data_IF_273473736285
#
_entry.id   IF_273473736285
#
_cell.length_a   1.000
_cell.length_b   1.000
_cell.length_c   1.000
_cell.angle_alpha   90.00
_cell.angle_beta   90.00
_cell.angle_gamma   90.00
#
_symmetry.space_group_name_H-M   'P 1'
#
loop_
_entity.id
_entity.type
_entity.pdbx_description
1 polymer ?
#
# COMPACT_ATOMS: atom_id res chain seq x y z
N UNK A 1 -7.95 21.16 -16.66
CA UNK A 1 -7.25 21.11 -16.04
C UNK A 1 -7.66 21.09 -14.28
N UNK A 2 -8.51 20.23 -14.14
CA UNK A 2 -9.30 20.00 -12.79
C UNK A 2 -8.98 18.34 -12.34
N UNK A 3 -8.05 18.55 -11.89
CA UNK A 3 -7.94 16.80 -10.96
C UNK A 3 -7.06 17.19 -9.28
N UNK A 4 -7.06 18.40 -8.79
CA UNK A 4 -6.54 18.93 -7.71
C UNK A 4 -7.93 19.00 -6.95
N UNK A 5 -8.09 18.23 -5.71
CA UNK A 5 -8.78 18.13 -4.60
C UNK A 5 -10.06 17.10 -4.66
N UNK A 6 -9.53 15.85 -4.50
CA UNK A 6 -10.26 15.07 -3.64
C UNK A 6 -9.56 15.21 -2.42
N UNK A 7 -10.05 15.27 -1.29
CA UNK A 7 -9.94 15.61 0.22
C UNK A 7 -9.63 14.18 0.46
N UNK A 8 -8.66 14.20 1.37
CA UNK A 8 -8.51 12.96 2.68
C UNK A 8 -7.38 12.21 2.50
N UNK A 9 -6.22 12.04 1.19
CA UNK A 9 -5.37 11.29 1.28
C UNK A 9 -4.40 11.47 0.66
N UNK A 10 -3.19 11.62 1.70
CA UNK A 10 -1.94 11.88 1.52
C UNK A 10 -1.09 11.28 0.42
N UNK A 11 -1.18 11.13 -0.82
CA UNK A 11 -0.46 11.05 -1.97
C UNK A 11 1.12 11.51 -2.03
N UNK A 12 1.81 9.68 -1.92
CA UNK A 12 2.94 10.41 -2.35
C UNK A 12 3.52 11.46 -3.20
N UNK A 13 4.75 11.68 -2.10
CA UNK A 13 5.47 13.00 -3.27
C UNK A 13 6.86 12.40 -3.29
N UNK A 14 7.49 12.96 -4.86
CA UNK A 14 8.29 12.44 -4.71
C UNK A 14 9.57 13.19 -4.45
N UNK A 15 10.39 12.59 -3.69
CA UNK A 15 11.69 13.54 -2.68
C UNK A 15 12.84 14.32 -3.75
N UNK A 16 13.03 13.96 -4.94
CA UNK A 16 13.63 14.52 -6.21
C UNK A 16 13.18 15.91 -6.83
N UNK A 17 11.68 15.58 -6.92
CA UNK A 17 11.35 16.94 -7.36
C UNK A 17 10.21 17.52 -6.87
N UNK A 18 9.51 17.52 -6.03
CA UNK A 18 8.50 17.35 -4.73
C UNK A 18 6.87 17.17 -5.99
N UNK A 19 7.47 16.28 -6.84
CA UNK A 19 5.95 16.32 -7.52
C UNK A 19 5.11 14.90 -6.86
N UNK A 20 3.78 15.62 -6.65
CA UNK A 20 2.79 14.34 -5.94
C UNK A 20 2.19 13.31 -6.96
N UNK A 21 2.01 12.66 -6.61
CA UNK A 21 1.73 10.77 -7.61
C UNK A 21 0.61 10.79 -7.74
N UNK A 22 -0.08 10.47 -8.58
CA UNK A 22 -1.91 9.89 -8.56
C UNK A 22 -1.97 8.66 -7.89
N UNK A 23 -3.11 8.70 -7.28
CA UNK A 23 -3.34 6.97 -6.66
C UNK A 23 -2.93 6.07 -8.12
N UNK A 24 -3.74 6.35 -9.29
CA UNK A 24 -3.60 5.74 -10.66
C UNK A 24 -2.09 4.72 -10.39
N UNK A 25 -1.02 6.16 -10.95
CA UNK A 25 0.30 5.92 -10.77
C UNK A 25 0.75 5.07 -10.02
N UNK A 26 0.86 5.36 -8.64
CA UNK A 26 1.11 4.79 -7.45
C UNK A 26 1.25 3.52 -7.42
N UNK A 27 -0.55 3.30 -7.51
CA UNK A 27 -0.92 1.61 -7.54
C UNK A 27 0.04 1.12 -8.84
N UNK A 28 -0.21 1.11 -9.90
CA UNK A 28 0.55 0.47 -11.13
C UNK A 28 1.98 0.52 -10.84
N UNK A 29 2.37 1.63 -10.39
CA UNK A 29 4.03 0.83 -10.07
C UNK A 29 4.47 0.03 -8.53
N UNK A 30 3.68 0.54 -7.54
CA UNK A 30 3.84 -0.92 -6.53
C UNK A 30 3.64 -2.53 -7.09
N UNK A 31 1.96 -2.48 -7.83
CA UNK A 31 2.34 -3.66 -8.30
C UNK A 31 3.24 -3.66 -9.63
N UNK A 32 4.33 -3.19 -9.84
CA UNK A 32 5.66 -3.93 -10.47
C UNK A 32 6.44 -4.06 -9.13
N UNK A 33 6.94 -5.34 -9.60
CA UNK A 33 7.70 -6.05 -8.50
C UNK A 33 9.20 -5.51 -8.80
N UNK A 34 9.28 -4.12 -9.06
CA UNK A 34 10.72 -3.73 -9.07
C UNK A 34 10.76 -2.81 -8.45
N UNK A 35 12.23 -3.10 -7.49
CA UNK A 35 12.12 -2.56 -6.00
C UNK A 35 12.21 -0.58 -6.41
N UNK A 36 12.61 -0.41 -7.60
CA UNK A 36 12.87 1.02 -7.78
C UNK A 36 11.52 1.56 -8.64
N UNK A 37 10.88 2.46 -8.64
CA UNK A 37 9.70 3.04 -8.79
C UNK A 37 10.55 4.57 -9.91
N UNK A 38 10.48 4.20 -11.16
CA UNK A 38 10.98 5.66 -11.35
C UNK A 38 10.11 6.77 -11.84
N UNK A 39 10.47 8.05 -11.36
CA UNK A 39 9.17 9.22 -11.32
C UNK A 39 8.92 9.28 -12.69
N UNK A 40 7.57 9.44 -13.32
CA UNK A 40 8.02 10.29 -14.72
C UNK A 40 7.90 11.44 -14.95
N UNK A 41 8.06 12.29 -14.05
CA UNK A 41 8.12 13.45 -13.98
C UNK A 41 9.97 14.40 -14.27
N UNK A 42 11.04 13.33 -13.32
CA UNK A 42 11.73 13.96 -13.33
C UNK A 42 12.51 12.87 -13.56
N UNK A 43 12.49 11.26 -13.71
CA UNK A 43 13.25 10.15 -13.97
C UNK A 43 14.00 9.67 -12.84
N UNK A 44 14.07 10.35 -11.76
CA UNK A 44 14.61 9.56 -10.55
C UNK A 44 13.92 8.77 -9.84
N UNK A 45 14.83 7.43 -9.61
CA UNK A 45 14.33 6.38 -9.31
C UNK A 45 14.17 6.94 -7.68
N UNK A 46 12.85 5.71 -7.34
CA UNK A 46 12.53 6.39 -6.20
C UNK A 46 11.67 4.96 -5.31
N UNK A 47 11.87 5.03 -4.12
CA UNK A 47 11.92 3.17 -3.70
C UNK A 47 10.92 3.39 -2.54
N UNK A 48 10.05 2.66 -2.28
CA UNK A 48 9.20 2.49 -1.14
C UNK A 48 10.37 2.47 0.15
N UNK A 49 9.65 3.61 1.39
CA UNK A 49 10.25 3.52 2.36
C UNK A 49 10.24 1.95 3.15
N UNK A 50 11.58 1.57 3.55
CA UNK A 50 11.16 0.52 4.25
C UNK A 50 10.37 -0.09 5.37
N UNK A 51 10.26 1.43 6.05
CA UNK A 51 8.58 1.48 7.24
C UNK A 51 7.53 1.36 6.11
N UNK A 52 7.55 2.12 5.38
CA UNK A 52 6.52 1.48 4.84
C UNK A 52 5.91 0.03 4.33
N UNK A 53 6.94 -0.57 3.64
CA UNK A 53 7.02 -1.56 3.53
C UNK A 53 6.88 -3.03 4.54
N UNK A 54 7.25 -2.68 5.56
CA UNK A 54 7.07 -3.29 7.22
C UNK A 54 5.60 -2.72 7.61
N UNK A 55 5.29 -1.53 7.22
CA UNK A 55 3.70 -1.11 7.68
C UNK A 55 2.94 -2.14 7.28
N UNK A 56 2.45 -2.37 5.67
CA UNK A 56 1.85 -3.16 5.18
C UNK A 56 2.03 -4.61 5.27
N UNK A 57 3.40 -4.88 5.27
CA UNK A 57 3.42 -6.14 5.98
C UNK A 57 3.19 -6.21 7.07
N UNK A 58 3.21 -5.83 8.13
CA UNK A 58 2.72 -6.04 9.52
C UNK A 58 1.02 -6.00 9.72
N UNK A 59 0.69 -5.35 9.05
CA UNK A 59 -0.77 -5.00 9.39
C UNK A 59 -1.57 -6.33 8.25
N UNK A 60 -1.09 -6.48 7.51
CA UNK A 60 -1.23 -7.94 6.94
C UNK A 60 -0.92 -9.11 7.17
N UNK A 61 0.48 -9.45 8.28
CA UNK A 61 0.84 -10.39 8.85
C UNK A 61 -0.30 -10.06 10.25
N UNK A 62 -0.77 -9.39 10.47
CA UNK A 62 -1.82 -9.56 11.91
C UNK A 62 -3.37 -9.65 11.20
N UNK A 63 -3.93 -9.52 10.77
CA UNK A 63 -5.30 -9.49 10.07
C UNK A 63 -5.33 -11.25 9.68
N UNK A 64 -4.38 -12.13 9.57
CA UNK A 64 -4.56 -13.34 9.59
C UNK A 64 -5.27 -13.66 10.68
N UNK A 65 -4.07 -13.87 11.55
CA UNK A 65 -4.73 -14.19 13.23
C UNK A 65 -5.85 -14.07 13.74
N UNK A 66 -6.00 -12.96 13.20
CA UNK A 66 -7.28 -12.22 13.78
C UNK A 66 -8.57 -12.72 13.03
N UNK A 67 -8.29 -13.39 11.93
CA UNK A 67 -9.42 -13.29 11.39
C UNK A 67 -9.80 -15.08 12.01
N UNK A 68 -8.77 -15.62 12.24
CA UNK A 68 -8.29 -17.07 13.02
C UNK A 68 -9.17 -17.27 14.22
N UNK A 69 -8.44 -16.28 14.79
CA UNK A 69 -9.16 -16.35 16.20
C UNK A 69 -10.54 -15.92 16.43
N UNK A 70 -10.95 -14.74 15.24
CA UNK A 70 -13.01 -14.47 15.29
C UNK A 70 -13.22 -15.93 14.97
N UNK A 71 -13.31 -16.61 13.70
CA UNK A 71 -13.94 -17.86 13.45
C UNK A 71 -13.88 -18.84 14.69
N UNK A 72 -12.52 -18.90 15.49
CA UNK A 72 -12.81 -19.96 16.27
C UNK A 72 -13.82 -19.05 17.96
N UNK A 73 -14.25 -18.08 18.01
CA UNK A 73 -14.67 -17.56 18.81
C UNK A 73 -16.20 -17.20 18.51
N UNK A 74 -16.45 -17.62 16.93
CA UNK A 74 -17.85 -16.30 16.41
C UNK A 74 -18.07 -18.00 15.94
N UNK A 75 -17.72 -19.40 15.52
CA UNK A 75 -18.42 -20.04 15.01
C UNK A 75 -18.46 -19.77 13.81
N UNK A 76 -17.56 -19.27 12.99
CA UNK A 76 -17.81 -18.75 11.57
C UNK A 76 -17.42 -19.85 11.23
N UNK A 77 -18.67 -20.23 9.33
CA UNK A 77 -18.12 -21.28 8.81
C UNK A 77 -17.09 -20.52 7.36
N UNK A 78 -16.46 -21.59 6.96
CA UNK A 78 -15.57 -21.27 6.27
C UNK A 78 -16.44 -20.19 4.60
N UNK A 79 -17.59 -20.03 4.75
CA UNK A 79 -17.90 -19.32 3.46
C UNK A 79 -18.05 -17.77 4.41
N UNK A 80 -17.78 -17.84 5.34
CA UNK A 80 -18.61 -16.55 6.13
C UNK A 80 -17.16 -15.90 6.07
N UNK A 81 -16.18 -16.68 6.62
CA UNK A 81 -14.87 -16.81 6.84
C UNK A 81 -13.97 -15.38 5.39
N UNK A 82 -14.22 -16.62 4.36
CA UNK A 82 -14.37 -16.37 3.24
C UNK A 82 -14.90 -14.97 2.47
N UNK A 83 -16.18 -14.70 2.46
CA UNK A 83 -17.45 -13.69 2.24
C UNK A 83 -16.84 -12.41 3.43
N UNK A 84 -16.24 -12.32 4.76
CA UNK A 84 -15.31 -11.40 5.03
C UNK A 84 -13.78 -11.31 4.72
N UNK A 85 -13.30 -12.44 5.22
CA UNK A 85 -11.78 -11.87 4.56
C UNK A 85 -11.13 -11.35 3.18
N UNK A 86 -11.69 -11.89 1.80
CA UNK A 86 -11.54 -11.45 0.35
C UNK A 86 -11.74 -10.11 0.22
N UNK A 87 -13.33 -9.29 0.43
CA UNK A 87 -13.80 -8.23 0.98
C UNK A 87 -12.45 -7.21 1.49
N UNK A 88 -11.55 -7.93 2.02
CA UNK A 88 -11.62 -7.37 3.21
C UNK A 88 -9.51 -6.92 3.17
N UNK A 89 -9.00 -8.15 2.41
CA UNK A 89 -7.87 -8.02 1.85
C UNK A 89 -7.47 -7.24 0.72
N UNK A 90 -9.07 -7.16 -0.40
CA UNK A 90 -8.93 -6.32 -1.78
C UNK A 90 -9.03 -4.91 -0.78
N UNK A 91 -9.87 -4.56 0.10
CA UNK A 91 -9.79 -3.00 0.35
C UNK A 91 -8.58 -2.42 0.97
N UNK A 92 -7.62 -3.15 1.62
CA UNK A 92 -6.31 -3.24 2.23
C UNK A 92 -4.95 -3.00 0.70
N UNK A 93 -5.45 -4.15 -0.20
CA UNK A 93 -4.51 -3.69 -1.74
C UNK A 93 -5.13 -2.52 -2.13
N UNK A 94 -6.20 -2.09 -2.14
CA UNK A 94 -6.45 -0.92 -2.80
C UNK A 94 -6.16 0.42 -1.87
N UNK A 95 -6.22 0.23 -0.70
CA UNK A 95 -5.64 1.43 0.27
C UNK A 95 -4.21 1.42 0.74
N UNK A 96 -3.54 0.04 0.34
CA UNK A 96 -1.86 0.22 0.09
C UNK A 96 -1.23 1.60 -0.50
N UNK A 97 -1.44 2.14 -1.47
CA UNK A 97 -1.14 3.04 -2.35
C UNK A 97 -0.83 4.34 -1.48
N UNK A 98 -2.29 4.51 -0.24
CA UNK A 98 -2.04 5.21 0.68
C UNK A 98 -1.29 5.65 1.45
N UNK A 99 -0.54 4.44 1.82
CA UNK A 99 0.05 3.64 2.78
C UNK A 99 1.66 4.23 2.32
N UNK A 100 1.99 3.99 0.87
CA UNK A 100 3.34 4.72 0.94
C UNK A 100 3.86 5.34 0.80
N UNK A 101 5.02 5.86 1.86
CA UNK A 101 5.67 6.75 1.87
C UNK A 101 7.12 6.55 0.51
N UNK A 102 7.42 7.52 -0.31
CA UNK A 102 8.91 7.48 -1.25
C UNK A 102 9.72 8.13 -0.82
N UNK A 103 10.76 7.23 -0.95
CA UNK A 103 12.11 7.27 -0.03
C UNK A 103 12.90 7.38 -1.74
N UNK A 104 14.29 8.49 -1.78
CA UNK A 104 14.99 8.59 -2.27
C UNK A 104 16.12 7.61 -2.35
N UNK A 105 16.73 7.20 -1.34
CA UNK A 105 17.45 5.99 -0.55
C UNK A 105 16.74 4.35 -0.37
N UNK A 106 17.44 3.62 -1.50
CA UNK A 106 16.92 2.68 -0.79
C UNK A 106 17.73 1.90 0.46
N UNK A 107 16.59 1.79 1.31
CA UNK A 107 17.34 1.10 2.50
C UNK A 107 16.74 -0.39 2.90
N UNK A 108 17.95 -1.02 2.66
CA UNK A 108 17.85 -2.51 2.87
C UNK A 108 16.97 -2.83 4.37
N UNK A 109 16.15 -3.80 4.05
CA UNK A 109 15.24 -4.80 4.88
C UNK A 109 16.03 -5.22 6.08
N UNK A 110 17.20 -5.10 6.32
CA UNK A 110 18.38 -5.64 7.17
C UNK A 110 19.72 -4.34 6.59
#
# INVERSE_FOLDING_TARGET
MAFYYIGGVSMPTCQNCGHQWSWKTTFKKTLKINNGMICPFCGARQFATAKSRMRVGSLCSIIAPLLILSSYFLHLSAKELIAIGLPLTIAIILASPFLYELSNDEKPLW
#
